data_IF_565826407365
#
_entry.id   IF_565826407365
#
_cell.length_a   1.000
_cell.length_b   1.000
_cell.length_c   1.000
_cell.angle_alpha   90.00
_cell.angle_beta   90.00
_cell.angle_gamma   90.00
#
_symmetry.space_group_name_H-M   'P 1'
#
loop_
_entity.id
_entity.type
_entity.pdbx_description
1 polymer ?
#
# COMPACT_ATOMS: atom_id res chain seq x y z
N UNK A 1 -11.40 -0.10 16.42
CA UNK A 1 -11.66 1.04 15.89
C UNK A 1 -10.59 2.02 15.36
N UNK A 2 -10.28 2.79 16.40
CA UNK A 2 -9.09 3.87 16.24
C UNK A 2 -8.24 3.66 15.56
N UNK A 3 -7.21 2.65 15.71
CA UNK A 3 -5.89 2.21 14.68
C UNK A 3 -6.81 2.03 13.68
N UNK A 4 -7.48 1.83 12.94
CA UNK A 4 -7.81 1.63 11.54
C UNK A 4 -8.48 2.88 10.71
N UNK A 5 -8.70 3.95 12.03
CA UNK A 5 -8.85 5.19 11.47
C UNK A 5 -7.82 5.89 11.27
N UNK A 6 -6.83 6.13 12.51
CA UNK A 6 -5.47 6.76 12.11
C UNK A 6 -5.19 5.90 10.79
N UNK A 7 -4.55 4.40 10.53
CA UNK A 7 -3.82 4.16 9.53
C UNK A 7 -4.43 4.92 8.27
N UNK A 8 -6.22 4.68 7.96
CA UNK A 8 -6.77 5.11 6.99
C UNK A 8 -6.50 7.08 7.04
N UNK A 9 -6.08 7.62 7.69
CA UNK A 9 -6.07 8.70 7.65
C UNK A 9 -4.81 8.99 6.87
N UNK A 10 -3.73 8.40 7.93
CA UNK A 10 -2.45 8.66 7.35
C UNK A 10 -2.28 8.30 5.69
N UNK A 11 -2.76 7.02 5.66
CA UNK A 11 -2.80 6.01 4.03
C UNK A 11 -3.37 6.86 2.94
N UNK A 12 -4.57 7.69 3.08
CA UNK A 12 -5.38 9.16 2.21
C UNK A 12 -4.11 10.08 1.88
N UNK A 13 -3.90 10.76 3.43
CA UNK A 13 -2.98 11.75 3.21
C UNK A 13 -1.55 11.85 2.36
N UNK A 14 -0.98 9.97 2.62
CA UNK A 14 0.09 9.58 1.93
C UNK A 14 -0.20 9.07 0.18
N UNK A 15 -1.29 8.90 -0.05
CA UNK A 15 -2.17 8.54 -1.67
C UNK A 15 -2.19 9.86 -2.17
N UNK A 16 -3.09 10.72 -1.67
CA UNK A 16 -3.19 12.15 -2.30
C UNK A 16 -1.85 12.90 -2.27
N UNK A 17 -0.88 12.93 -1.45
CA UNK A 17 0.56 13.53 -2.23
C UNK A 17 1.07 12.57 -3.26
N UNK A 18 1.40 11.28 -3.67
CA UNK A 18 1.55 10.41 -4.39
C UNK A 18 0.82 10.66 -5.77
N UNK A 19 -0.61 10.80 -5.65
CA UNK A 19 -1.65 11.13 -7.00
C UNK A 19 -1.54 12.63 -7.47
N UNK A 20 -1.82 13.51 -6.60
CA UNK A 20 -2.10 14.75 -6.76
C UNK A 20 -1.04 15.39 -7.64
N UNK A 21 -0.01 15.29 -7.61
CA UNK A 21 1.08 15.87 -8.79
C UNK A 21 1.22 15.07 -10.19
N UNK A 22 0.33 13.58 -9.87
CA UNK A 22 0.29 12.89 -10.91
C UNK A 22 -1.22 13.20 -11.94
N UNK A 23 -2.25 13.84 -10.96
CA UNK A 23 -3.31 13.75 -11.71
C UNK A 23 -3.36 15.35 -12.27
N UNK A 24 -2.55 16.44 -11.57
CA UNK A 24 -2.40 17.67 -12.04
C UNK A 24 -1.58 17.68 -13.61
N UNK A 25 -0.33 16.36 -14.03
CA UNK A 25 -0.33 16.52 -15.41
C UNK A 25 -0.92 15.71 -16.45
N UNK A 26 -1.98 15.18 -15.88
CA UNK A 26 -2.92 14.42 -17.01
C UNK A 26 -3.79 15.53 -16.75
N UNK A 27 -4.36 16.37 -16.13
CA UNK A 27 -5.46 17.80 -16.46
C UNK A 27 -5.05 18.48 -17.63
N UNK A 28 -3.73 18.30 -17.76
CA UNK A 28 -3.55 19.51 -19.51
C UNK A 28 -3.51 18.47 -20.75
N UNK A 29 -3.36 19.16 -21.65
CA UNK A 29 -3.04 18.23 -22.71
C UNK A 29 -1.99 17.45 -23.05
N UNK A 30 -1.07 17.25 -22.15
CA UNK A 30 -0.09 16.68 -22.17
C UNK A 30 0.05 15.38 -21.62
N UNK A 31 0.41 14.44 -22.51
CA UNK A 31 1.04 12.94 -22.08
C UNK A 31 2.20 13.13 -21.12
N UNK A 32 2.43 11.87 -20.19
CA UNK A 32 3.39 12.01 -19.59
C UNK A 32 4.52 11.34 -20.12
N UNK A 33 6.07 11.80 -20.36
CA UNK A 33 6.68 11.37 -21.83
C UNK A 33 6.64 11.73 -23.17
N UNK A 34 5.57 12.88 -23.25
CA UNK A 34 5.65 13.13 -24.91
C UNK A 34 6.55 14.46 -24.95
N UNK A 35 7.18 15.46 -23.80
CA UNK A 35 8.18 16.02 -24.37
C UNK A 35 9.72 15.02 -25.00
N UNK A 36 9.95 14.02 -23.65
CA UNK A 36 11.09 12.59 -24.46
C UNK A 36 10.76 12.50 -25.48
N UNK A 37 9.50 11.56 -25.73
CA UNK A 37 9.50 10.88 -26.69
C UNK A 37 9.39 12.09 -28.14
N UNK A 38 9.10 13.49 -28.22
CA UNK A 38 9.14 14.56 -29.07
C UNK A 38 11.05 14.61 -29.40
N UNK A 39 11.69 14.52 -28.30
CA UNK A 39 13.02 14.95 -28.13
C UNK A 39 13.58 13.93 -28.41
N UNK A 40 13.38 12.59 -28.43
CA UNK A 40 14.34 11.51 -28.35
C UNK A 40 13.89 10.51 -30.06
N UNK A 41 12.72 11.10 -31.19
CA UNK A 41 12.10 10.88 -32.48
C UNK A 41 11.56 9.53 -31.46
N UNK A 42 11.66 8.80 -30.54
CA UNK A 42 10.98 7.55 -30.33
C UNK A 42 9.95 7.68 -28.70
N UNK A 43 8.97 6.79 -29.54
CA UNK A 43 7.88 6.81 -28.13
C UNK A 43 8.12 5.59 -27.47
N UNK A 44 8.85 6.02 -26.31
CA UNK A 44 9.65 4.58 -24.88
C UNK A 44 8.02 4.58 -24.58
N UNK A 45 7.43 3.33 -24.73
CA UNK A 45 6.35 2.79 -24.62
C UNK A 45 6.16 2.71 -23.30
N UNK A 46 7.66 1.64 -22.52
CA UNK A 46 7.89 1.46 -21.43
C UNK A 46 7.74 3.25 -20.14
N UNK A 47 8.04 4.61 -20.58
CA UNK A 47 8.38 5.77 -19.74
C UNK A 47 7.20 6.26 -20.06
N UNK A 48 6.42 5.51 -21.08
CA UNK A 48 4.92 6.93 -20.95
C UNK A 48 3.94 5.88 -21.72
N UNK A 49 3.79 4.58 -21.06
CA UNK A 49 2.32 3.91 -20.80
C UNK A 49 0.70 4.35 -20.59
N UNK A 50 0.06 4.34 -21.67
CA UNK A 50 -1.48 4.69 -21.28
C UNK A 50 -2.06 4.45 -19.92
N UNK A 51 -1.37 3.56 -19.16
CA UNK A 51 -1.71 3.00 -17.95
C UNK A 51 -0.59 3.63 -16.58
N UNK A 52 -0.07 4.23 -17.23
CA UNK A 52 0.97 5.20 -15.95
C UNK A 52 -0.23 5.60 -15.06
N UNK A 53 -1.35 6.38 -14.63
CA UNK A 53 -2.39 6.56 -14.28
C UNK A 53 -3.30 5.88 -13.22
N UNK A 54 -3.22 4.89 -13.68
CA UNK A 54 -3.99 3.27 -13.35
C UNK A 54 -2.82 3.04 -12.44
N UNK A 55 -1.74 2.77 -12.75
CA UNK A 55 -0.41 2.41 -11.62
C UNK A 55 -0.39 3.14 -10.50
N UNK A 56 -0.09 4.55 -10.87
CA UNK A 56 -0.05 5.57 -9.48
C UNK A 56 -1.55 5.41 -8.92
N UNK A 57 -2.80 5.28 -9.66
CA UNK A 57 -3.91 4.97 -8.83
C UNK A 57 -4.03 3.40 -8.18
N UNK A 58 -3.66 3.15 -8.56
CA UNK A 58 -3.63 1.64 -7.74
C UNK A 58 -2.10 1.56 -6.58
N UNK A 59 -1.18 2.38 -6.65
CA UNK A 59 -0.28 2.06 -5.68
C UNK A 59 -0.67 3.17 -4.79
N UNK A 60 -1.43 4.23 -4.55
CA UNK A 60 -2.27 4.58 -3.89
C UNK A 60 -3.16 4.30 -3.35
N UNK A 61 -3.76 3.38 -4.17
CA UNK A 61 -5.33 2.81 -3.13
C UNK A 61 -4.18 1.20 -2.24
N UNK A 62 -3.29 1.09 -2.59
CA UNK A 62 -2.26 -0.03 -1.70
C UNK A 62 -1.50 0.77 -0.49
N UNK A 63 -1.06 1.59 -0.94
CA UNK A 63 -0.62 2.91 0.11
C UNK A 63 -1.34 2.76 1.17
N UNK A 64 -2.45 3.36 0.97
CA UNK A 64 -3.63 3.21 1.75
C UNK A 64 -4.22 2.14 2.94
N UNK A 65 -4.20 1.22 1.86
CA UNK A 65 -4.39 -0.06 3.01
C UNK A 65 -3.40 -0.98 3.92
N UNK A 66 -2.23 -0.72 3.26
CA UNK A 66 -0.59 -0.65 3.73
C UNK A 66 -0.70 -0.03 5.51
N UNK A 67 -1.06 1.62 4.64
CA UNK A 67 -1.08 1.88 6.14
C UNK A 67 -2.64 1.55 7.51
N UNK A 68 -3.45 1.29 7.06
CA UNK A 68 -4.05 0.38 7.52
C UNK A 68 -3.61 -0.89 8.73
N UNK A 69 -2.88 -1.60 7.90
CA UNK A 69 -2.34 -2.68 8.38
C UNK A 69 -1.10 -2.66 9.03
N UNK A 70 0.07 -1.71 9.08
CA UNK A 70 0.90 -1.53 9.79
C UNK A 70 0.32 -0.73 10.74
N UNK A 71 -0.68 0.10 10.81
CA UNK A 71 -1.06 0.94 12.04
C UNK A 71 -2.03 -0.56 12.96
N UNK A 72 -2.65 -0.87 13.13
CA UNK A 72 -3.40 -2.37 13.20
C UNK A 72 -2.12 -3.06 14.21
N UNK A 73 -1.17 -3.74 13.45
CA UNK A 73 0.17 -4.29 13.61
C UNK A 73 0.79 -3.38 15.00
N UNK A 74 0.96 -2.55 14.47
CA UNK A 74 1.56 -1.33 15.33
C UNK A 74 1.07 -0.90 17.16
N UNK A 75 -0.25 -0.53 16.55
CA UNK A 75 -0.96 -0.71 17.90
C UNK A 75 -1.08 -1.95 18.98
N UNK A 76 -1.54 -3.00 18.08
CA UNK A 76 -1.39 -4.22 18.73
C UNK A 76 -0.24 -5.04 20.06
N UNK A 77 0.73 -4.42 19.15
CA UNK A 77 2.81 -4.34 20.03
C UNK A 77 1.98 -3.20 20.88
N UNK A 78 1.76 -2.21 20.88
CA UNK A 78 1.31 -1.22 21.92
C UNK A 78 0.87 -2.05 22.98
N UNK A 79 -0.66 -2.08 22.64
CA UNK A 79 -1.31 -3.26 23.62
C UNK A 79 -0.95 -4.09 24.48
N UNK A 80 0.12 -4.71 23.80
CA UNK A 80 0.62 -6.11 24.20
C UNK A 80 2.02 -5.79 25.26
N UNK A 81 2.46 -4.56 25.11
CA UNK A 81 3.48 -3.92 25.97
C UNK A 81 3.41 -4.58 27.26
N UNK A 82 4.97 -5.68 27.28
CA UNK A 82 5.18 -5.96 29.07
C UNK A 82 3.74 -7.08 28.99
N UNK A 83 3.23 -7.85 27.81
CA UNK A 83 2.39 -9.04 28.29
C UNK A 83 3.00 -10.22 28.18
N UNK A 84 3.65 -10.46 26.88
CA UNK A 84 4.49 -11.36 26.87
C UNK A 84 6.28 -11.57 26.18
N UNK A 85 6.68 -12.26 25.70
CA UNK A 85 7.99 -12.17 25.00
C UNK A 85 8.31 -11.94 23.68
N UNK A 86 6.69 -12.09 22.68
CA UNK A 86 6.27 -11.96 21.39
C UNK A 86 5.67 -10.37 21.34
N UNK A 87 5.67 -9.58 22.00
CA UNK A 87 5.22 -8.41 22.04
C UNK A 87 5.26 -7.10 21.21
N UNK A 88 6.49 -7.46 20.47
CA UNK A 88 7.03 -6.31 19.65
C UNK A 88 7.21 -7.00 18.03
N UNK A 89 6.79 -8.28 18.45
CA UNK A 89 6.75 -8.74 16.80
C UNK A 89 5.85 -8.33 15.53
N UNK A 90 4.68 -7.98 15.85
CA UNK A 90 4.14 -7.18 14.76
C UNK A 90 4.35 -5.95 14.43
N UNK A 91 5.09 -4.99 15.56
CA UNK A 91 5.73 -3.97 15.25
C UNK A 91 6.93 -3.91 14.21
N UNK A 92 7.70 -4.85 14.35
CA UNK A 92 8.57 -5.26 13.45
C UNK A 92 8.17 -5.99 12.35
N UNK A 93 7.29 -7.00 12.14
CA UNK A 93 6.49 -7.36 10.99
C UNK A 93 6.16 -5.76 9.97
N UNK A 94 5.44 -4.60 10.60
CA UNK A 94 4.94 -3.63 10.43
C UNK A 94 6.04 -3.05 9.46
N UNK A 95 7.07 -2.42 10.33
CA UNK A 95 8.38 -1.57 9.51
C UNK A 95 8.92 -2.32 8.69
N UNK A 96 9.42 -3.31 9.14
CA UNK A 96 9.86 -3.91 8.01
C UNK A 96 9.45 -4.29 6.53
N UNK A 97 7.93 -4.78 6.36
CA UNK A 97 7.13 -4.79 5.34
C UNK A 97 7.03 -3.06 4.72
N UNK A 98 6.69 -2.25 5.51
CA UNK A 98 7.00 -0.64 4.76
C UNK A 98 8.21 -0.58 4.58
N UNK A 99 9.33 -0.66 4.94
CA UNK A 99 11.05 -0.62 4.47
C UNK A 99 11.09 -1.17 3.10
N UNK A 100 10.20 -2.55 2.80
CA UNK A 100 10.07 -3.63 1.89
C UNK A 100 9.45 -2.73 0.66
N UNK A 101 8.27 -2.61 0.65
CA UNK A 101 7.30 -1.60 0.34
C UNK A 101 7.67 -0.45 -0.59
N UNK A 102 8.75 -0.01 0.24
CA UNK A 102 9.42 1.76 -0.37
C UNK A 102 10.25 0.92 -1.25
N UNK A 103 11.39 0.53 -0.91
CA UNK A 103 12.64 -0.34 -1.42
C UNK A 103 11.69 -0.81 -2.99
N UNK A 104 10.88 -1.47 -2.95
CA UNK A 104 9.72 -1.95 -4.01
C UNK A 104 9.70 -1.03 -5.07
N UNK A 105 9.11 0.32 -4.40
CA UNK A 105 8.52 1.52 -5.18
C UNK A 105 9.98 1.70 -5.69
N UNK A 106 11.01 2.22 -4.99
CA UNK A 106 12.00 2.31 -6.11
C UNK A 106 12.30 1.96 -7.78
N UNK A 107 11.99 0.40 -7.77
CA UNK A 107 12.15 -0.18 -8.95
C UNK A 107 10.94 0.94 -9.84
N UNK A 108 10.34 1.14 -9.16
CA UNK A 108 9.02 1.73 -10.17
C UNK A 108 9.96 2.66 -11.09
N UNK A 109 10.71 3.16 -10.99
CA UNK A 109 11.31 4.03 -11.92
C UNK A 109 12.62 3.83 -12.62
N UNK A 110 12.28 2.93 -12.86
CA UNK A 110 13.10 1.33 -13.83
C UNK A 110 12.52 1.02 -14.68
N UNK A 111 11.14 1.30 -14.59
CA UNK A 111 10.42 0.29 -15.83
C UNK A 111 9.65 -0.39 -15.43
N UNK A 112 9.72 -0.95 -14.39
CA UNK A 112 9.30 -2.73 -13.84
C UNK A 112 7.83 -2.22 -13.28
N UNK A 113 6.58 -1.63 -13.16
CA UNK A 113 5.42 -1.35 -12.68
C UNK A 113 4.88 -2.56 -12.27
N UNK A 114 4.60 -3.27 -13.48
CA UNK A 114 3.31 -4.20 -12.93
C UNK A 114 3.75 -5.29 -11.88
N UNK A 115 5.41 -5.57 -12.16
CA UNK A 115 5.89 -6.79 -11.41
C UNK A 115 6.27 -6.00 -10.08
N UNK A 116 6.01 -4.61 -9.91
CA UNK A 116 6.33 -3.80 -8.30
C UNK A 116 5.02 -3.84 -7.92
N UNK A 117 3.83 -3.58 -8.31
CA UNK A 117 2.44 -3.66 -8.00
C UNK A 117 2.18 -4.98 -7.92
N UNK A 118 2.29 -6.13 -8.73
CA UNK A 118 2.01 -7.43 -7.88
C UNK A 118 2.59 -7.52 -6.82
N UNK A 119 4.08 -7.74 -6.51
CA UNK A 119 4.92 -8.05 -5.45
C UNK A 119 4.29 -7.14 -3.96
N UNK A 120 3.61 -6.28 -3.71
CA UNK A 120 2.99 -4.97 -3.08
C UNK A 120 1.98 -5.58 -2.87
N UNK A 121 0.98 -6.21 -4.03
CA UNK A 121 -0.46 -7.10 -3.89
C UNK A 121 0.01 -8.17 -2.65
N UNK A 122 1.20 -8.86 -2.87
CA UNK A 122 1.34 -10.39 -2.18
C UNK A 122 1.19 -9.45 -0.82
N UNK A 123 2.50 -8.41 -0.73
CA UNK A 123 3.20 -8.34 -0.08
C UNK A 123 1.94 -7.82 1.51
N UNK A 124 0.91 -6.78 0.83
CA UNK A 124 -0.24 -6.58 1.91
C UNK A 124 -0.89 -7.84 2.15
N UNK A 125 -1.64 -8.56 0.95
CA UNK A 125 -2.12 -9.62 1.11
C UNK A 125 -1.61 -10.21 2.94
N UNK A 126 -0.11 -10.72 2.67
CA UNK A 126 -0.29 -11.28 3.86
C UNK A 126 -0.29 -10.60 5.35
N UNK A 127 0.17 -8.74 5.06
CA UNK A 127 -0.14 -8.76 6.37
C UNK A 127 -1.75 -8.32 6.55
N UNK A 128 -2.66 -8.06 5.51
CA UNK A 128 -3.95 -8.54 5.95
C UNK A 128 -4.20 -9.86 6.46
N UNK A 129 -3.85 -10.54 6.30
CA UNK A 129 -3.50 -12.06 7.16
C UNK A 129 -3.14 -12.04 7.86
N UNK A 130 -2.06 -11.48 8.14
CA UNK A 130 -1.70 -11.24 10.01
C UNK A 130 -2.44 -10.50 9.85
N UNK A 131 -3.18 -9.18 10.16
CA UNK A 131 -4.01 -8.43 10.86
C UNK A 131 -5.24 -8.94 11.00
N UNK A 132 -5.80 -9.95 10.17
CA UNK A 132 -6.73 -10.98 11.24
C UNK A 132 -6.95 -11.43 12.05
N UNK A 133 -5.08 -12.49 11.56
CA UNK A 133 -5.06 -13.62 13.04
C UNK A 133 -5.27 -12.70 14.42
N UNK A 134 -4.60 -11.64 14.27
CA UNK A 134 -4.59 -10.47 15.50
C UNK A 134 -5.82 -10.36 16.45
N UNK A 135 -6.64 -9.69 14.64
CA UNK A 135 -8.10 -9.73 15.25
C UNK A 135 -9.05 -10.28 15.43
N UNK A 136 -8.64 -11.73 15.48
CA UNK A 136 -9.14 -12.73 16.43
C UNK A 136 -10.27 -13.52 14.85
N UNK A 137 -10.01 -13.07 13.85
CA UNK A 137 -10.82 -13.48 13.04
C UNK A 137 -10.60 -15.25 12.44
N UNK A 138 -11.25 -15.98 12.51
CA UNK A 138 -10.65 -17.05 11.90
C UNK A 138 -11.69 -17.91 10.75
N UNK A 139 -11.47 -18.87 9.54
CA UNK A 139 -11.77 -19.74 8.85
C UNK A 139 -13.25 -19.66 9.36
N UNK A 140 -13.49 -20.40 10.20
CA UNK A 140 -14.70 -20.42 10.45
C UNK A 140 -15.78 -19.14 11.00
N UNK A 141 -15.23 -18.47 11.15
CA UNK A 141 -15.90 -16.88 11.58
C UNK A 141 -16.27 -16.56 10.19
N UNK A 142 -15.01 -16.33 9.39
CA UNK A 142 -15.54 -16.15 7.76
C UNK A 142 -16.67 -16.94 7.36
N UNK A 143 -16.53 -18.24 7.07
CA UNK A 143 -17.41 -19.34 6.76
C UNK A 143 -19.35 -19.15 7.48
N UNK A 144 -18.72 -18.99 8.46
CA UNK A 144 -19.90 -18.88 9.36
C UNK A 144 -21.00 -17.44 9.45
N UNK A 145 -20.59 -16.57 8.70
CA UNK A 145 -20.88 -15.06 8.12
C UNK A 145 -21.23 -14.21 9.97
N UNK A 146 -20.16 -14.78 10.75
CA UNK A 146 -20.52 -14.15 11.97
C UNK A 146 -18.99 -13.61 11.93
N UNK A 147 -18.89 -12.68 11.37
CA UNK A 147 -18.09 -11.56 11.09
C UNK A 147 -18.23 -10.83 12.71
N UNK A 148 -17.30 -11.13 13.26
CA UNK A 148 -17.16 -10.79 14.96
C UNK A 148 -17.38 -9.21 14.73
N UNK A 149 -17.84 -8.34 14.50
CA UNK A 149 -18.43 -6.85 14.53
C UNK A 149 -18.88 -6.54 15.70
N UNK A 150 -18.90 -7.40 17.01
CA UNK A 150 -18.76 -7.24 18.69
C UNK A 150 -17.54 -6.53 18.69
N UNK A 151 -17.49 -5.04 18.50
CA UNK A 151 -16.09 -4.44 19.10
C UNK A 151 -17.02 -3.86 20.17
#
# INVERSE_FOLDING_TARGET
MLAMVCGLGMGVMAALLLTMNVFAEFAGPGTIGLPRAMKEGRRDIHSAGTHLPLYYALSGCFTSMFSVTWTIMFWDSCHKVNKGLFWALPAIVATATHASASALSWYNSSGYQPAVLTTQFCLLLGCVLYCNSITGATPQSVLNGKLCLQW
#
